data_IF_114165527907
#
_entry.id   IF_114165527907
#
_cell.length_a   1.000
_cell.length_b   1.000
_cell.length_c   1.000
_cell.angle_alpha   90.00
_cell.angle_beta   90.00
_cell.angle_gamma   90.00
#
_symmetry.space_group_name_H-M   'P 1'
#
loop_
_entity.id
_entity.type
_entity.pdbx_description
1 polymer ?
#
# COMPACT_ATOMS: atom_id res chain seq x y z
N UNK A 1 19.53 11.70 17.47
CA UNK A 1 19.75 10.42 16.89
C UNK A 1 20.04 10.83 15.43
N UNK A 2 20.91 9.68 15.28
CA UNK A 2 21.43 10.13 13.96
C UNK A 2 19.97 9.68 13.00
N UNK A 3 19.59 10.36 11.65
CA UNK A 3 18.94 10.35 11.01
C UNK A 3 18.79 8.51 10.29
N UNK A 4 19.85 8.27 10.07
CA UNK A 4 20.28 6.79 10.03
C UNK A 4 19.93 5.68 10.83
N UNK A 5 20.05 6.32 12.53
CA UNK A 5 19.29 5.25 13.56
C UNK A 5 17.89 5.04 13.19
N UNK A 6 17.00 6.40 12.84
CA UNK A 6 15.70 6.45 13.00
C UNK A 6 14.98 6.07 11.97
N UNK A 7 15.86 5.61 10.91
CA UNK A 7 15.21 5.10 9.72
C UNK A 7 15.70 3.43 9.63
N UNK A 8 16.84 3.07 10.62
CA UNK A 8 16.52 1.90 10.78
C UNK A 8 15.14 1.31 11.56
N UNK A 9 15.24 1.55 12.47
CA UNK A 9 14.55 1.43 13.61
C UNK A 9 13.01 1.52 12.56
N UNK A 10 12.21 2.56 12.21
CA UNK A 10 11.00 2.09 11.16
C UNK A 10 11.34 1.48 10.23
N UNK A 11 12.55 0.70 9.48
CA UNK A 11 12.22 -0.45 8.62
C UNK A 11 12.45 -1.19 9.26
N UNK A 12 12.57 -1.56 10.43
CA UNK A 12 12.69 -2.93 11.23
C UNK A 12 11.05 -3.15 11.69
N UNK A 13 10.44 -1.89 12.02
CA UNK A 13 9.07 -2.49 12.79
C UNK A 13 8.25 -2.78 11.12
N UNK A 14 8.69 -1.87 10.06
CA UNK A 14 7.87 -2.09 9.00
C UNK A 14 7.95 -3.47 8.22
N UNK A 15 9.19 -4.07 8.39
CA UNK A 15 9.45 -5.27 7.84
C UNK A 15 8.89 -6.47 8.84
N UNK A 16 8.30 -6.29 10.53
CA UNK A 16 8.17 -6.48 11.77
C UNK A 16 6.33 -6.95 11.27
N UNK A 17 6.05 -5.73 11.27
CA UNK A 17 4.64 -5.48 10.82
C UNK A 17 3.70 -6.26 9.32
N UNK A 18 4.51 -6.11 8.23
CA UNK A 18 4.79 -6.66 6.76
C UNK A 18 4.56 -8.26 7.10
N UNK A 19 5.94 -9.21 8.05
CA UNK A 19 5.86 -10.62 8.31
C UNK A 19 4.50 -10.28 9.14
N UNK A 20 3.96 -10.08 10.10
CA UNK A 20 3.23 -10.12 10.96
C UNK A 20 1.65 -10.49 10.47
N UNK A 21 1.42 -8.85 9.58
CA UNK A 21 0.39 -9.10 8.70
C UNK A 21 0.42 -10.12 7.59
N UNK A 22 1.62 -10.14 7.24
CA UNK A 22 1.75 -11.46 5.48
C UNK A 22 1.26 -13.27 6.35
N UNK A 23 1.89 -13.17 7.84
CA UNK A 23 2.02 -14.78 8.25
C UNK A 23 0.31 -14.59 9.12
N UNK A 24 -0.28 -13.65 9.37
CA UNK A 24 -1.86 -13.75 9.85
C UNK A 24 -2.44 -13.97 8.71
N UNK A 25 -2.43 -12.88 8.04
CA UNK A 25 -3.67 -13.31 6.22
C UNK A 25 -3.15 -14.81 6.00
N UNK A 26 -1.66 -15.52 5.47
CA UNK A 26 -1.87 -16.30 4.93
C UNK A 26 -2.03 -17.63 6.07
N UNK A 27 -2.69 -17.56 7.10
CA UNK A 27 -3.01 -18.25 7.93
C UNK A 27 -4.42 -18.44 8.25
N UNK A 28 -4.85 -17.14 7.79
CA UNK A 28 -7.25 -16.87 8.08
C UNK A 28 -7.39 -16.76 7.10
N UNK A 29 -6.24 -16.37 5.53
CA UNK A 29 -7.35 -16.18 4.03
C UNK A 29 -6.97 -16.86 2.93
N UNK A 30 -5.87 -17.90 3.13
CA UNK A 30 -5.37 -19.27 2.78
C UNK A 30 -6.28 -20.68 3.58
N UNK A 31 -6.90 -20.71 4.45
CA UNK A 31 -7.83 -21.94 4.62
C UNK A 31 -8.84 -22.23 3.63
N UNK A 32 -9.66 -20.89 3.24
CA UNK A 32 -10.47 -21.12 2.51
C UNK A 32 -10.78 -20.46 0.55
N UNK A 33 -9.72 -20.25 0.64
CA UNK A 33 -9.36 -19.50 -0.94
C UNK A 33 -7.94 -20.93 -1.95
N UNK A 34 -9.16 -21.69 -2.52
CA UNK A 34 -8.87 -22.80 -3.48
C UNK A 34 -8.02 -21.95 -4.96
N UNK A 35 -8.20 -20.46 -4.96
CA UNK A 35 -7.77 -19.34 -5.98
C UNK A 35 -6.55 -18.82 -5.85
N UNK A 36 -5.29 -19.29 -5.95
CA UNK A 36 -3.81 -19.20 -5.18
C UNK A 36 -3.45 -17.13 -6.13
N UNK A 37 -4.24 -16.44 -5.68
CA UNK A 37 -3.48 -15.25 -5.85
C UNK A 37 -2.84 -14.59 -5.19
N UNK A 38 -1.62 -14.77 -5.26
CA UNK A 38 -0.09 -14.05 -4.14
C UNK A 38 -0.22 -12.75 -4.04
N UNK A 39 -1.09 -12.22 -5.40
CA UNK A 39 -0.75 -10.62 -5.02
C UNK A 39 -1.45 -10.18 -4.26
N UNK A 40 -3.02 -10.71 -3.78
CA UNK A 40 -3.78 -9.94 -3.26
C UNK A 40 -3.66 -9.90 -2.19
N UNK A 41 -2.88 -10.91 -1.35
CA UNK A 41 -2.59 -11.17 0.24
C UNK A 41 -1.46 -10.73 0.19
N UNK A 42 -0.23 -9.82 -0.74
CA UNK A 42 0.75 -9.17 -0.71
C UNK A 42 0.16 -8.14 -0.26
N UNK A 43 -0.85 -7.16 -1.19
CA UNK A 43 -1.34 -5.89 -1.38
C UNK A 43 -2.04 -6.03 -0.31
N UNK A 44 -2.98 -6.34 0.23
CA UNK A 44 -3.93 -6.50 1.61
C UNK A 44 -2.67 -6.61 2.81
N UNK A 45 -1.81 -7.73 2.81
CA UNK A 45 -1.04 -7.38 4.06
C UNK A 45 0.20 -5.91 3.80
N UNK A 46 0.75 -5.54 2.74
CA UNK A 46 1.38 -4.76 2.36
C UNK A 46 0.41 -3.18 2.95
N UNK A 47 -0.77 -2.94 2.50
CA UNK A 47 -1.75 -1.88 3.02
C UNK A 47 -1.78 -1.98 4.69
N UNK A 48 -2.10 -3.30 5.58
CA UNK A 48 -1.88 -3.39 6.35
C UNK A 48 -0.47 -2.82 7.35
N UNK A 49 0.53 -3.20 7.25
CA UNK A 49 2.08 -2.74 7.41
C UNK A 49 2.02 -1.04 7.06
N UNK A 50 1.87 -0.39 5.91
CA UNK A 50 2.13 0.46 6.31
C UNK A 50 0.83 1.62 6.87
N UNK A 51 -0.32 1.20 7.41
CA UNK A 51 -1.61 1.63 8.28
C UNK A 51 -0.60 1.40 9.22
N UNK A 52 -0.21 0.50 10.39
CA UNK A 52 1.04 0.02 11.00
C UNK A 52 2.06 1.23 10.90
N UNK A 53 2.42 1.53 10.27
CA UNK A 53 3.99 1.93 10.43
C UNK A 53 3.30 3.63 10.46
N UNK A 54 2.15 4.15 9.57
CA UNK A 54 1.84 5.41 10.27
C UNK A 54 1.29 5.59 11.79
N UNK A 55 0.61 4.33 12.26
CA UNK A 55 0.01 4.98 13.77
C UNK A 55 1.51 4.84 14.46
N UNK A 56 2.50 4.05 13.97
CA UNK A 56 3.56 4.05 14.79
C UNK A 56 4.15 5.79 14.95
N UNK A 57 4.16 6.08 13.54
CA UNK A 57 5.12 7.09 13.41
C UNK A 57 4.13 8.36 14.36
N UNK A 58 2.72 8.39 14.65
CA UNK A 58 1.57 8.70 15.33
C UNK A 58 2.84 8.41 16.83
N UNK A 59 2.37 7.64 16.81
CA UNK A 59 2.97 7.01 18.56
C UNK A 59 4.51 7.47 19.03
N UNK A 60 5.56 7.80 17.83
CA UNK A 60 6.96 8.75 17.83
C UNK A 60 6.83 9.57 18.01
N UNK A 61 5.73 10.59 17.43
CA UNK A 61 5.14 11.78 17.25
C UNK A 61 5.07 12.22 19.46
N UNK A 62 3.66 11.39 19.63
CA UNK A 62 3.51 11.80 20.87
C UNK A 62 4.66 11.54 22.42
N UNK A 63 5.24 10.50 21.75
CA UNK A 63 6.83 10.54 22.76
C UNK A 63 7.70 11.01 22.70
N UNK A 64 8.00 11.96 21.60
CA UNK A 64 9.23 12.57 20.77
C UNK A 64 10.33 11.85 21.13
N UNK A 65 10.20 10.97 20.60
CA UNK A 65 11.58 9.74 20.47
C UNK A 65 12.25 9.67 19.04
N UNK A 66 11.84 10.64 18.19
CA UNK A 66 12.27 10.42 16.63
C UNK A 66 12.23 11.74 16.43
N UNK A 67 13.40 12.57 15.56
CA UNK A 67 13.51 13.35 15.28
C UNK A 67 12.61 13.89 14.48
N UNK A 68 12.34 15.43 14.22
CA UNK A 68 10.63 16.19 13.44
C UNK A 68 11.10 16.03 11.83
N UNK A 69 12.29 16.36 11.50
CA UNK A 69 13.02 16.42 10.29
C UNK A 69 12.49 14.95 9.69
N UNK A 70 13.05 13.85 10.16
CA UNK A 70 13.10 12.36 10.00
C UNK A 70 11.55 11.99 9.97
N UNK A 71 10.59 12.40 11.01
CA UNK A 71 9.48 11.86 11.03
C UNK A 71 8.71 12.86 10.05
N UNK A 72 8.52 13.75 9.36
CA UNK A 72 7.99 14.21 8.12
C UNK A 72 8.31 13.82 6.49
N UNK A 73 9.51 13.23 6.90
CA UNK A 73 10.34 12.15 5.63
C UNK A 73 9.23 11.11 5.64
N UNK A 74 9.21 10.02 6.68
CA UNK A 74 8.71 8.96 6.55
C UNK A 74 7.01 9.45 6.53
N UNK A 75 6.51 10.09 7.45
CA UNK A 75 5.09 10.28 6.94
C UNK A 75 4.57 10.55 5.44
N UNK A 76 5.49 11.62 4.44
CA UNK A 76 5.28 11.69 3.46
C UNK A 76 5.67 10.19 2.29
N UNK A 77 6.41 9.78 2.87
CA UNK A 77 6.84 8.66 2.00
C UNK A 77 5.83 7.68 2.15
N UNK A 78 5.37 6.55 3.48
CA UNK A 78 4.51 6.06 3.45
C UNK A 78 2.84 6.74 3.14
N UNK A 79 2.54 7.84 3.13
CA UNK A 79 1.37 8.63 2.80
C UNK A 79 1.19 8.51 0.82
N UNK A 80 2.49 8.57 0.06
CA UNK A 80 2.59 8.53 -1.40
C UNK A 80 2.46 6.83 -1.52
N UNK A 81 3.18 5.97 -0.55
CA UNK A 81 2.85 4.79 -0.58
C UNK A 81 1.62 4.33 -0.89
N UNK A 82 0.59 4.50 0.55
CA UNK A 82 -0.27 4.06 0.33
C UNK A 82 -1.76 4.65 -0.48
N UNK A 83 -1.43 5.81 -0.80
CA UNK A 83 -2.61 6.73 -2.22
C UNK A 83 -2.06 5.56 -3.27
N UNK A 84 -0.75 5.41 -3.56
CA UNK A 84 -0.56 4.67 -4.73
C UNK A 84 -0.98 3.31 -4.56
N UNK A 85 -0.92 2.42 -3.72
CA UNK A 85 -1.65 0.91 -3.18
C UNK A 85 -3.04 1.47 -2.98
N UNK A 86 -3.05 2.08 -2.79
CA UNK A 86 -5.23 2.36 -2.73
C UNK A 86 -5.89 2.66 -4.15
N UNK A 87 -4.97 3.61 -5.20
CA UNK A 87 -5.74 4.33 -5.95
C UNK A 87 -4.97 3.77 -7.36
N UNK A 88 -4.12 2.51 -7.47
CA UNK A 88 -3.63 2.03 -8.67
C UNK A 88 -3.33 0.44 -8.31
N UNK A 89 -2.64 0.14 -7.36
CA UNK A 89 -2.95 -1.62 -7.24
C UNK A 89 -4.35 -1.55 -6.74
N UNK A 90 -4.79 -1.63 -5.88
CA UNK A 90 -5.94 -2.57 -5.44
C UNK A 90 -7.10 -2.03 -7.08
N UNK A 91 -7.58 -1.21 -8.02
CA UNK A 91 -8.20 -1.13 -8.59
C UNK A 91 -7.62 -1.97 -10.04
N UNK A 92 -6.47 -1.55 -10.16
CA UNK A 92 -6.10 -2.62 -11.27
C UNK A 92 -6.08 -4.23 -11.06
N UNK A 93 -6.31 -4.53 -10.02
CA UNK A 93 -5.90 -6.02 -9.24
C UNK A 93 -7.48 -6.35 -9.23
N UNK A 94 -8.44 -5.63 -9.21
CA UNK A 94 -9.86 -5.52 -9.00
C UNK A 94 -10.44 -5.94 -10.50
N UNK A 95 -9.75 -5.18 -11.56
CA UNK A 95 -10.10 -5.18 -12.97
C UNK A 95 -9.54 -6.46 -13.66
N UNK A 96 -8.69 -7.12 -13.26
CA UNK A 96 -7.71 -8.60 -13.55
C UNK A 96 -8.37 -9.02 -12.90
N UNK A 97 -8.94 -9.11 -12.12
CA UNK A 97 -9.91 -10.42 -11.29
C UNK A 97 -11.22 -10.56 -11.99
N UNK A 98 -11.95 -9.18 -12.50
CA UNK A 98 -13.01 -9.17 -13.15
C UNK A 98 -12.65 -9.53 -14.86
N UNK A 99 -11.76 -9.18 -15.14
CA UNK A 99 -11.04 -9.46 -16.64
C UNK A 99 -10.96 -11.27 -16.89
N UNK A 100 -10.75 -11.76 -15.71
CA UNK A 100 -10.37 -13.27 -15.95
C UNK A 100 -11.67 -14.09 -15.46
N UNK A 101 -12.67 -13.53 -14.81
CA UNK A 101 -13.68 -14.09 -14.41
C UNK A 101 -14.96 -14.54 -15.80
N UNK A 102 -14.79 -13.06 -16.40
CA UNK A 102 -15.47 -12.79 -17.39
C UNK A 102 -14.83 -13.16 -19.12
N UNK A 103 -15.51 -13.85 -20.12
CA UNK A 103 -14.46 -14.29 -21.36
C UNK A 103 -15.10 -12.88 -22.35
N UNK A 104 -13.92 -12.12 -21.72
CA UNK A 104 -13.52 -11.32 -22.89
C UNK A 104 -12.54 -11.30 -24.04
N UNK A 105 -13.06 -11.08 -25.32
CA UNK A 105 -12.34 -11.02 -26.41
C UNK A 105 -11.04 -10.49 -26.31
N UNK A 106 -11.08 -9.21 -25.51
CA UNK A 106 -9.55 -8.08 -25.57
C UNK A 106 -9.41 -7.75 -24.04
N UNK A 107 -9.13 -8.55 -23.12
CA UNK A 107 -8.65 -7.88 -22.11
C UNK A 107 -7.65 -6.60 -21.60
N UNK A 108 -6.57 -6.53 -22.55
CA UNK A 108 -5.61 -5.40 -22.57
C UNK A 108 -6.29 -4.26 -22.83
N UNK A 109 -7.59 -4.11 -23.56
CA UNK A 109 -8.12 -2.61 -23.98
C UNK A 109 -8.67 -2.39 -22.89
N UNK A 110 -9.42 -2.79 -22.12
CA UNK A 110 -10.25 -2.49 -20.85
C UNK A 110 -9.21 -2.53 -20.29
N UNK A 111 -8.11 -3.19 -19.69
CA UNK A 111 -6.60 -2.85 -18.31
C UNK A 111 -6.04 -1.59 -18.71
N UNK A 112 -5.45 -1.28 -20.31
CA UNK A 112 -5.12 0.26 -20.26
C UNK A 112 -6.31 1.40 -20.11
N UNK A 113 -7.75 0.90 -20.51
CA UNK A 113 -8.52 1.77 -20.54
C UNK A 113 -8.91 2.38 -19.07
N UNK A 114 -8.69 1.22 -18.10
CA UNK A 114 -8.82 1.93 -17.05
C UNK A 114 -7.60 2.25 -16.06
N UNK A 115 -6.11 2.13 -16.41
CA UNK A 115 -4.80 2.92 -16.62
C UNK A 115 -5.13 4.47 -16.41
N UNK A 116 -5.54 4.71 -17.68
CA UNK A 116 -5.82 5.83 -18.68
C UNK A 116 -7.00 6.74 -17.73
N UNK A 117 -7.52 6.09 -16.92
CA UNK A 117 -9.14 6.52 -16.32
C UNK A 117 -8.17 6.99 -15.16
N UNK A 118 -7.45 6.11 -14.14
CA UNK A 118 -6.72 5.96 -12.96
C UNK A 118 -5.67 7.52 -13.21
N UNK A 119 -4.80 7.16 -14.49
CA UNK A 119 -4.12 8.55 -14.48
C UNK A 119 -4.66 9.86 -14.65
N UNK A 120 -5.74 10.05 -15.29
CA UNK A 120 -6.40 10.92 -15.17
C UNK A 120 -7.06 11.33 -13.81
N UNK A 121 -7.56 10.75 -12.97
CA UNK A 121 -7.94 11.11 -11.74
C UNK A 121 -6.79 11.34 -10.66
N UNK A 122 -5.96 10.66 -10.72
CA UNK A 122 -4.77 11.00 -10.07
C UNK A 122 -4.09 12.37 -10.15
N UNK A 123 -3.97 12.86 -11.47
CA UNK A 123 -4.01 13.58 -12.25
C UNK A 123 -4.64 15.19 -11.56
N UNK A 124 -5.74 14.94 -11.58
CA UNK A 124 -6.83 15.76 -11.24
C UNK A 124 -7.09 15.99 -9.30
N UNK A 125 -7.06 15.01 -8.51
CA UNK A 125 -6.57 15.18 -7.24
C UNK A 125 -5.12 15.61 -6.97
N UNK A 126 -4.25 15.37 -7.51
CA UNK A 126 -2.74 15.74 -7.36
C UNK A 126 -3.44 17.85 -7.73
N UNK A 127 -3.35 17.98 -8.49
CA UNK A 127 -3.73 19.40 -9.82
C UNK A 127 -4.63 20.46 -8.49
N UNK A 128 -5.55 19.52 -7.48
CA UNK A 128 -6.68 20.20 -6.45
C UNK A 128 -5.49 19.98 -5.08
N UNK A 129 -4.59 19.19 -4.83
CA UNK A 129 -3.87 19.64 -3.84
C UNK A 129 -2.69 20.61 -4.07
N UNK A 130 -2.50 20.86 -5.51
CA UNK A 130 -1.49 22.18 -5.64
C UNK A 130 -2.19 23.80 -6.32
N UNK A 131 -3.72 23.79 -5.77
CA UNK A 131 -4.06 25.28 -5.69
C UNK A 131 -4.72 25.73 -4.37
#
# INVERSE_FOLDING_TARGET
MSLLTDTIVVTISQIAFFVGGWLFFFRQLCRNYDVRNRIVILSFALTFALSCTMFELIIFEILAFLQPSSRYLHWRIGLYFMLFLLVFLIPFYIAYLVLNTIKIDDPRKILKSIMELLFRFYYNDIGILII
#
